data_IF_125810656465
#
_entry.id   IF_125810656465
#
_cell.length_a   1.000
_cell.length_b   1.000
_cell.length_c   1.000
_cell.angle_alpha   90.00
_cell.angle_beta   90.00
_cell.angle_gamma   90.00
#
_symmetry.space_group_name_H-M   'P 1'
#
loop_
_entity.id
_entity.type
_entity.pdbx_description
1 polymer ?
#
# COMPACT_ATOMS: atom_id res chain seq x y z
N UNK A 1 1.49 31.14 32.83
CA UNK A 1 2.67 30.51 33.37
C UNK A 1 2.64 29.63 32.50
N UNK A 2 3.82 29.39 31.40
CA UNK A 2 3.98 28.15 30.69
C UNK A 2 5.32 27.33 31.48
N UNK A 3 4.22 26.23 32.17
CA UNK A 3 4.93 25.37 32.49
C UNK A 3 6.36 24.39 31.37
N UNK A 4 6.98 24.74 31.26
CA UNK A 4 7.88 23.64 30.67
C UNK A 4 7.60 22.52 30.91
N UNK A 5 7.35 21.64 29.65
CA UNK A 5 7.31 20.11 29.82
C UNK A 5 8.35 19.52 30.21
N UNK A 6 7.78 18.49 31.02
CA UNK A 6 9.24 17.59 31.67
C UNK A 6 9.76 16.89 30.80
N UNK A 7 11.27 16.55 30.84
CA UNK A 7 11.49 15.37 30.07
C UNK A 7 10.96 14.32 29.63
N UNK A 8 10.61 13.52 30.71
CA UNK A 8 9.21 12.33 30.67
C UNK A 8 9.13 12.58 29.42
N UNK A 9 7.90 13.71 29.55
CA UNK A 9 6.87 14.29 28.51
C UNK A 9 7.23 14.16 27.09
N UNK A 10 8.41 14.62 27.48
CA UNK A 10 8.93 15.38 25.66
C UNK A 10 9.68 13.73 25.04
N UNK A 11 10.25 12.97 25.96
CA UNK A 11 10.43 11.55 25.26
C UNK A 11 9.28 10.43 24.66
N UNK A 12 8.19 11.18 25.77
CA UNK A 12 6.72 10.05 25.12
C UNK A 12 6.49 11.16 23.76
N UNK A 13 6.39 12.16 23.97
CA UNK A 13 5.62 12.80 22.84
C UNK A 13 6.92 12.42 21.02
N UNK A 14 8.01 12.39 21.61
CA UNK A 14 9.27 12.03 20.42
C UNK A 14 9.08 10.38 20.22
N UNK A 15 8.21 9.44 20.79
CA UNK A 15 8.03 8.04 20.54
C UNK A 15 6.73 7.87 20.03
N UNK A 16 5.55 9.10 20.30
CA UNK A 16 4.60 8.84 19.86
C UNK A 16 4.64 9.78 18.21
N UNK A 17 5.36 10.40 17.76
CA UNK A 17 6.03 10.83 16.61
C UNK A 17 6.84 9.96 15.83
N UNK A 18 7.48 9.32 16.37
CA UNK A 18 8.05 8.03 15.88
C UNK A 18 7.18 7.04 15.56
N UNK A 19 6.41 6.75 16.38
CA UNK A 19 5.49 5.90 15.54
C UNK A 19 4.61 6.00 14.28
N UNK A 20 4.22 7.37 14.78
CA UNK A 20 3.36 7.84 13.67
C UNK A 20 4.28 7.96 12.28
N UNK A 21 5.26 8.42 12.27
CA UNK A 21 6.17 8.25 11.32
C UNK A 21 6.24 7.35 10.46
N UNK A 22 6.58 5.67 11.28
CA UNK A 22 6.62 4.82 11.29
C UNK A 22 5.06 4.32 10.10
N UNK A 23 4.11 4.46 10.85
CA UNK A 23 2.90 4.55 10.30
C UNK A 23 2.81 5.39 8.54
N UNK A 24 3.48 6.07 8.49
CA UNK A 24 3.11 7.20 7.34
C UNK A 24 4.25 6.80 6.55
N UNK A 25 5.55 6.04 6.37
CA UNK A 25 6.33 5.83 5.51
C UNK A 25 5.95 4.77 4.41
N UNK A 26 4.98 3.99 4.60
CA UNK A 26 4.25 2.91 3.72
C UNK A 26 3.47 3.64 2.71
N UNK A 27 2.84 4.46 3.37
CA UNK A 27 1.38 5.43 2.25
C UNK A 27 2.57 6.45 1.76
N UNK A 28 3.94 6.87 2.58
CA UNK A 28 4.57 7.70 0.91
C UNK A 28 4.82 6.97 -0.07
N UNK A 29 5.43 5.72 0.11
CA UNK A 29 6.44 5.25 -0.76
C UNK A 29 5.04 4.67 -1.22
N UNK A 30 4.42 3.88 -1.60
CA UNK A 30 3.01 3.45 -2.12
C UNK A 30 2.69 4.63 -3.16
N UNK A 31 2.26 6.02 -2.62
CA UNK A 31 2.24 7.56 -3.23
C UNK A 31 3.10 7.58 -4.20
N UNK A 32 4.14 7.63 -3.96
CA UNK A 32 5.62 7.51 -4.91
C UNK A 32 5.67 6.70 -6.27
N UNK A 33 5.13 5.56 -5.66
CA UNK A 33 5.45 4.20 -6.81
C UNK A 33 3.72 4.63 -7.66
N UNK A 34 2.92 4.84 -6.78
CA UNK A 34 1.37 5.45 -7.56
C UNK A 34 1.81 6.61 -8.87
N UNK A 35 2.75 7.37 -8.33
CA UNK A 35 2.65 8.51 -8.85
C UNK A 35 3.77 8.17 -10.38
N UNK A 36 4.69 7.72 -9.87
CA UNK A 36 5.30 7.09 -11.10
C UNK A 36 4.86 6.20 -12.25
N UNK A 37 3.78 5.31 -11.84
CA UNK A 37 2.44 4.98 -12.53
C UNK A 37 2.50 5.88 -13.62
N UNK A 38 1.66 6.44 -12.96
CA UNK A 38 1.02 8.15 -13.90
C UNK A 38 1.78 8.83 -14.36
N UNK A 39 2.60 9.26 -14.26
CA UNK A 39 3.59 9.78 -15.40
C UNK A 39 4.54 8.70 -15.98
N UNK A 40 3.92 7.91 -16.35
CA UNK A 40 4.15 7.28 -17.62
C UNK A 40 5.91 6.32 -17.27
N UNK A 41 6.29 6.73 -15.73
CA UNK A 41 7.50 6.11 -15.43
C UNK A 41 7.99 4.42 -14.92
N UNK A 42 6.42 3.75 -15.22
CA UNK A 42 6.28 2.13 -15.20
C UNK A 42 5.93 1.43 -16.22
N UNK A 43 6.23 1.67 -17.33
CA UNK A 43 5.29 0.42 -18.66
C UNK A 43 5.29 -0.33 -17.99
N UNK A 44 4.39 -1.60 -18.69
CA UNK A 44 3.49 -2.99 -18.65
C UNK A 44 2.87 -3.04 -17.17
N UNK A 45 2.79 -2.43 -16.38
CA UNK A 45 1.51 -2.50 -15.38
C UNK A 45 0.27 -2.28 -15.92
N UNK A 46 -0.97 -3.08 -15.00
CA UNK A 46 -2.17 -2.78 -15.31
C UNK A 46 -2.47 -1.22 -15.24
N UNK A 47 -3.76 -0.57 -15.57
CA UNK A 47 -4.14 0.65 -15.09
C UNK A 47 -4.89 0.46 -14.00
N UNK A 48 -4.80 -0.77 -13.08
CA UNK A 48 -5.93 -0.79 -11.95
C UNK A 48 -4.43 -1.00 -11.34
N UNK A 49 -3.33 -0.72 -11.10
CA UNK A 49 -1.76 -0.92 -10.31
C UNK A 49 -1.81 0.00 -9.53
N UNK A 50 -1.71 1.46 -9.79
CA UNK A 50 -1.89 2.35 -8.94
C UNK A 50 -2.18 2.50 -7.69
N UNK A 51 -3.79 1.82 -7.98
CA UNK A 51 -4.98 2.40 -7.22
C UNK A 51 -4.57 0.60 -6.29
N UNK A 52 -4.09 -0.48 -6.87
CA UNK A 52 -3.90 -1.73 -5.76
C UNK A 52 -2.69 -1.75 -5.01
N UNK A 53 -1.69 -0.46 -5.29
CA UNK A 53 -0.62 -0.35 -4.56
C UNK A 53 -1.29 0.43 -3.40
N UNK A 54 -2.24 1.59 -3.49
CA UNK A 54 -2.04 2.20 -2.93
C UNK A 54 -3.05 1.78 -1.86
N UNK A 55 -4.40 0.99 -2.08
CA UNK A 55 -4.83 0.08 -1.59
C UNK A 55 -4.20 -0.61 -0.20
N UNK A 56 -3.14 -1.11 -1.10
CA UNK A 56 -1.93 -2.28 -0.20
C UNK A 56 -1.35 -1.52 0.98
N UNK A 57 -1.40 -0.23 0.89
CA UNK A 57 -0.56 0.52 2.04
C UNK A 57 -1.34 0.88 2.72
N UNK A 58 -2.87 1.12 2.89
CA UNK A 58 -4.10 1.42 3.23
C UNK A 58 -4.61 0.56 4.20
N UNK A 59 -4.89 -1.04 4.20
CA UNK A 59 -4.73 -2.23 4.51
C UNK A 59 -3.77 -3.29 4.70
N UNK A 60 -3.37 -2.92 5.15
CA UNK A 60 -1.80 -3.93 5.74
C UNK A 60 -2.24 -5.22 6.06
N UNK A 61 -3.36 -5.07 6.67
CA UNK A 61 -4.27 -6.33 7.16
C UNK A 61 -4.87 -7.48 6.51
N UNK A 62 -5.19 -6.82 5.33
CA UNK A 62 -5.77 -7.43 4.37
C UNK A 62 -4.93 -8.21 3.35
N UNK A 63 -4.54 -9.42 3.43
CA UNK A 63 -3.74 -10.00 2.84
C UNK A 63 -5.08 -10.30 1.52
N UNK A 64 -5.20 -9.80 0.67
CA UNK A 64 -6.39 -9.87 -0.55
C UNK A 64 -5.68 -11.06 -1.54
N UNK A 65 -5.80 -11.80 -1.09
CA UNK A 65 -5.57 -13.41 -1.67
C UNK A 65 -5.93 -13.57 -3.35
N UNK A 66 -5.99 -12.83 -4.21
CA UNK A 66 -6.99 -12.26 -5.95
C UNK A 66 -5.94 -14.18 -6.13
N UNK A 67 -8.02 -14.26 -5.82
CA UNK A 67 -7.93 -15.97 -6.17
C UNK A 67 -8.00 -15.99 -7.60
N UNK A 68 -7.20 -15.75 -8.35
CA UNK A 68 -7.10 -16.23 -9.71
C UNK A 68 -7.47 -17.13 -10.23
N UNK A 69 -8.62 -17.58 -10.03
CA UNK A 69 -8.99 -19.40 -10.52
C UNK A 69 -9.03 -19.37 -11.97
N UNK A 70 -8.07 -20.75 -11.97
CA UNK A 70 -8.10 -20.03 -13.87
C UNK A 70 -9.37 -20.48 -14.99
N UNK A 71 -10.05 -19.87 -15.85
CA UNK A 71 -11.30 -20.48 -16.36
C UNK A 71 -10.89 -21.85 -16.90
N UNK A 72 -11.82 -22.65 -16.94
CA UNK A 72 -12.01 -24.09 -17.42
C UNK A 72 -11.75 -23.96 -19.09
N UNK A 73 -11.08 -24.08 -19.48
CA UNK A 73 -10.89 -24.03 -21.08
C UNK A 73 -11.77 -24.89 -21.72
N UNK A 74 -13.38 -24.95 -22.21
CA UNK A 74 -14.27 -25.98 -22.75
C UNK A 74 -13.90 -26.66 -23.90
N UNK A 75 -13.02 -27.91 -23.98
CA UNK A 75 -12.24 -28.61 -24.94
C UNK A 75 -13.81 -29.08 -25.45
N UNK A 76 -14.10 -28.20 -26.95
CA UNK A 76 -14.80 -28.62 -27.81
C UNK A 76 -13.93 -29.94 -28.38
N UNK A 77 -14.61 -31.04 -28.16
CA UNK A 77 -14.50 -32.45 -28.80
C UNK A 77 -15.17 -32.10 -30.35
N UNK A 78 -14.49 -31.98 -31.39
CA UNK A 78 -15.40 -32.06 -32.89
C UNK A 78 -15.20 -33.85 -32.92
N UNK A 79 -16.52 -34.34 -32.86
CA UNK A 79 -16.25 -36.07 -33.04
C UNK A 79 -16.50 -35.84 -34.89
N UNK A 80 -15.60 -36.81 -35.49
CA UNK A 80 -15.65 -37.04 -36.68
C UNK A 80 -17.07 -37.59 -37.52
#
# INVERSE_FOLDING_TARGET
MNTLPTIDALQQQIATLEAELARLRPLEAAAREAYAFFVGRRPGFPPTYARDVLLAAFEPTTTRARHNRPKPTRSIKRRK
#
